data_IF_158778286625
#
_entry.id   IF_158778286625
#
_cell.length_a   1.000
_cell.length_b   1.000
_cell.length_c   1.000
_cell.angle_alpha   90.00
_cell.angle_beta   90.00
_cell.angle_gamma   90.00
#
_symmetry.space_group_name_H-M   'P 1'
#
loop_
_entity.id
_entity.type
_entity.pdbx_description
1 polymer ?
#
# COMPACT_ATOMS: atom_id res chain seq x y z
N UNK A 1 -34.45 22.24 10.16
CA UNK A 1 -35.28 20.85 10.26
C UNK A 1 -35.02 20.17 9.06
N UNK A 2 -34.67 18.60 9.65
CA UNK A 2 -34.34 17.84 10.75
C UNK A 2 -33.72 16.41 10.18
N UNK A 3 -32.63 15.29 10.79
CA UNK A 3 -31.79 15.47 11.57
C UNK A 3 -30.60 14.74 11.61
N UNK A 4 -29.54 14.76 12.15
CA UNK A 4 -29.14 14.66 13.75
C UNK A 4 -29.25 13.22 14.43
N UNK A 5 -27.74 12.25 14.45
CA UNK A 5 -28.05 11.55 15.30
C UNK A 5 -26.60 10.32 14.72
N UNK A 6 -26.24 9.85 15.02
CA UNK A 6 -24.97 9.89 16.25
C UNK A 6 -24.15 8.71 15.88
N UNK A 7 -23.25 9.22 16.70
CA UNK A 7 -22.16 8.77 18.41
C UNK A 7 -20.94 8.57 18.28
N UNK A 8 -19.71 8.63 18.84
CA UNK A 8 -18.60 7.49 19.13
C UNK A 8 -18.68 6.53 19.39
N UNK A 9 -17.59 5.79 18.86
CA UNK A 9 -17.25 4.65 19.25
C UNK A 9 -15.86 4.41 19.15
N UNK A 10 -15.06 3.94 18.79
CA UNK A 10 -14.25 3.89 20.27
C UNK A 10 -12.96 4.40 19.88
N UNK A 11 -11.82 4.69 21.34
CA UNK A 11 -10.53 4.61 21.19
C UNK A 11 -10.19 2.91 20.86
N UNK A 12 -9.23 2.82 20.15
CA UNK A 12 -8.76 1.68 20.36
C UNK A 12 -8.17 1.10 21.77
N UNK A 13 -9.05 1.05 22.82
CA UNK A 13 -8.12 0.32 23.86
C UNK A 13 -7.99 -0.77 23.81
N UNK A 14 -6.96 -1.84 24.49
CA UNK A 14 -7.09 -2.80 24.09
C UNK A 14 -6.68 -3.76 22.66
N UNK A 15 -5.36 -3.58 22.75
CA UNK A 15 -4.50 -3.92 21.40
C UNK A 15 -3.13 -4.08 21.80
N UNK A 16 -2.46 -4.34 22.90
CA UNK A 16 -1.29 -4.48 23.47
C UNK A 16 -1.50 -4.82 25.17
N UNK A 17 -1.74 -6.14 25.21
CA UNK A 17 -1.50 -6.13 26.38
C UNK A 17 -1.55 -8.03 26.89
N UNK A 18 -1.54 -9.38 25.78
CA UNK A 18 -1.65 -10.49 25.65
C UNK A 18 -0.35 -10.94 26.13
N UNK A 19 0.60 -10.54 26.01
CA UNK A 19 1.90 -11.31 26.43
C UNK A 19 2.09 -11.09 28.00
N UNK A 20 1.55 -9.65 28.09
CA UNK A 20 1.63 -9.73 29.62
C UNK A 20 0.91 -10.73 30.52
N UNK A 21 -0.36 -11.10 30.19
CA UNK A 21 -1.35 -11.58 31.10
C UNK A 21 -1.03 -13.51 31.07
N UNK A 22 -0.65 -13.46 29.86
CA UNK A 22 -0.06 -15.09 29.80
C UNK A 22 1.54 -15.31 30.61
N UNK A 23 2.15 -14.31 30.44
CA UNK A 23 3.49 -14.46 31.39
C UNK A 23 3.11 -14.50 33.05
N UNK A 24 2.35 -13.54 33.14
CA UNK A 24 1.83 -13.40 34.83
C UNK A 24 1.52 -14.75 35.55
N UNK A 25 0.43 -15.08 34.21
CA UNK A 25 -0.35 -16.28 34.54
C UNK A 25 1.10 -17.58 34.92
N UNK A 26 1.75 -17.91 33.73
CA UNK A 26 2.85 -18.26 34.12
C UNK A 26 3.92 -18.19 35.99
N UNK A 27 4.07 -17.04 35.98
CA UNK A 27 5.18 -16.70 37.43
C UNK A 27 3.54 -16.73 38.27
N UNK A 28 2.65 -16.97 38.27
CA UNK A 28 1.92 -17.43 39.73
C UNK A 28 1.94 -18.88 39.52
N UNK A 29 1.68 -19.40 38.58
CA UNK A 29 1.86 -20.80 38.44
C UNK A 29 2.77 -21.47 39.35
N UNK A 30 4.55 -21.25 38.41
CA UNK A 30 5.35 -21.18 39.23
C UNK A 30 5.44 -20.85 40.76
N UNK A 31 5.09 -19.65 41.33
CA UNK A 31 5.61 -19.59 42.84
C UNK A 31 4.24 -19.97 43.23
N UNK A 32 3.21 -20.70 42.97
CA UNK A 32 1.83 -21.42 43.03
C UNK A 32 2.68 -22.71 43.68
N UNK A 33 3.36 -23.45 42.76
CA UNK A 33 4.23 -24.74 42.59
C UNK A 33 5.73 -25.20 43.90
N UNK A 34 6.35 -23.83 44.15
CA UNK A 34 7.31 -23.57 45.24
C UNK A 34 6.64 -23.45 46.66
N UNK A 35 5.09 -23.51 46.75
CA UNK A 35 4.61 -23.35 47.71
C UNK A 35 3.48 -24.45 48.19
N UNK A 36 3.92 -25.09 47.09
CA UNK A 36 3.24 -26.89 47.58
C UNK A 36 3.31 -28.05 47.17
N UNK A 37 4.37 -28.12 46.23
CA UNK A 37 4.68 -29.50 45.93
C UNK A 37 5.19 -30.61 47.07
N UNK A 38 4.41 -31.47 46.89
CA UNK A 38 4.60 -32.34 47.95
C UNK A 38 5.39 -33.62 47.04
N UNK A 39 6.67 -34.23 46.98
CA UNK A 39 7.31 -34.99 45.65
C UNK A 39 6.92 -35.75 45.08
N UNK A 40 5.75 -36.28 45.04
CA UNK A 40 5.28 -37.41 44.48
C UNK A 40 4.32 -37.72 43.14
N UNK A 41 3.76 -36.51 42.74
CA UNK A 41 2.79 -36.67 41.42
C UNK A 41 3.24 -35.16 40.76
N UNK A 42 4.33 -35.19 39.80
CA UNK A 42 4.45 -34.27 38.87
C UNK A 42 3.44 -34.37 37.73
N UNK A 43 2.10 -34.01 37.68
CA UNK A 43 1.26 -33.88 36.64
C UNK A 43 2.25 -32.46 36.34
N UNK A 44 2.22 -32.51 35.09
CA UNK A 44 3.31 -31.54 34.41
C UNK A 44 3.08 -30.13 33.91
N UNK A 45 3.26 -29.50 35.18
CA UNK A 45 2.90 -27.88 33.72
C UNK A 45 3.43 -27.57 32.63
N UNK A 46 4.62 -28.22 32.31
CA UNK A 46 5.20 -27.64 31.46
C UNK A 46 4.77 -28.39 29.90
N UNK A 47 3.65 -29.24 30.12
CA UNK A 47 3.11 -29.94 28.92
C UNK A 47 2.20 -28.84 28.75
N UNK A 48 1.23 -27.96 29.06
CA UNK A 48 0.43 -26.63 29.12
C UNK A 48 1.25 -25.56 29.16
N UNK A 49 1.95 -25.47 28.87
CA UNK A 49 3.18 -24.07 28.78
C UNK A 49 3.25 -24.88 27.33
N UNK A 50 3.87 -25.91 27.21
CA UNK A 50 4.31 -26.36 25.87
C UNK A 50 3.12 -25.85 24.35
N UNK A 51 2.09 -26.56 24.91
CA UNK A 51 1.21 -25.99 24.15
C UNK A 51 0.03 -24.62 24.46
N UNK A 52 0.73 -24.15 25.01
CA UNK A 52 0.06 -22.62 25.19
C UNK A 52 1.25 -21.64 24.61
N UNK A 53 2.48 -22.04 24.57
CA UNK A 53 3.46 -21.15 23.70
C UNK A 53 3.52 -21.32 22.55
N UNK A 54 2.72 -22.71 21.88
CA UNK A 54 2.60 -23.07 20.64
C UNK A 54 1.83 -22.17 20.01
N UNK A 55 0.51 -21.89 20.73
CA UNK A 55 -1.16 -20.97 20.09
C UNK A 55 0.07 -19.47 20.33
N UNK A 56 0.58 -19.43 20.90
CA UNK A 56 1.03 -17.52 21.33
C UNK A 56 2.17 -17.69 20.04
N UNK A 57 2.99 -18.32 19.72
CA UNK A 57 3.36 -18.71 18.51
C UNK A 57 2.87 -18.51 17.08
N UNK A 58 1.74 -19.43 17.45
CA UNK A 58 0.53 -19.22 16.01
C UNK A 58 -0.15 -17.50 15.53
N UNK A 59 -0.42 -17.08 16.84
CA UNK A 59 -1.73 -16.25 17.05
C UNK A 59 -0.66 -14.47 16.63
N UNK A 60 0.69 -14.67 17.43
CA UNK A 60 2.13 -13.94 16.86
C UNK A 60 2.11 -13.99 15.10
N UNK A 61 2.62 -15.16 14.72
CA UNK A 61 2.15 -15.70 13.04
C UNK A 61 1.07 -15.15 12.25
N UNK A 62 0.32 -15.26 12.91
CA UNK A 62 -1.09 -14.55 12.55
C UNK A 62 -1.43 -12.83 12.26
N UNK A 63 -0.96 -12.18 13.24
CA UNK A 63 -0.71 -11.19 13.53
C UNK A 63 0.05 -10.42 12.72
N UNK A 64 1.29 -10.81 12.26
CA UNK A 64 2.40 -10.13 11.44
C UNK A 64 1.95 -10.57 9.82
N UNK A 65 1.09 -11.74 9.47
CA UNK A 65 0.41 -11.61 8.67
C UNK A 65 -1.13 -10.65 8.21
N UNK A 66 -1.54 -10.60 9.34
CA UNK A 66 -2.19 -9.17 8.71
C UNK A 66 -1.58 -7.84 8.94
N UNK A 67 -0.65 -7.32 9.71
CA UNK A 67 -0.04 -6.66 9.90
C UNK A 67 1.02 -6.59 7.80
N UNK A 68 1.89 -7.63 7.60
CA UNK A 68 2.09 -7.70 5.97
C UNK A 68 1.10 -7.55 5.09
N UNK A 69 -0.01 -7.56 5.08
CA UNK A 69 -1.15 -7.47 4.72
C UNK A 69 -1.98 -5.85 4.11
N UNK A 70 -1.87 -5.69 5.68
CA UNK A 70 -2.16 -4.09 5.52
C UNK A 70 -0.84 -3.36 4.80
N UNK A 71 0.16 -3.39 4.94
CA UNK A 71 1.36 -3.05 4.49
C UNK A 71 1.33 -3.27 2.79
N UNK A 72 0.85 -3.75 2.58
CA UNK A 72 0.58 -4.19 1.07
C UNK A 72 -0.61 -3.39 0.72
N UNK A 73 -1.54 -2.89 1.42
CA UNK A 73 -2.79 -2.90 0.59
C UNK A 73 -2.19 -0.88 0.97
N UNK A 74 -1.62 -0.60 1.82
CA UNK A 74 -0.83 0.62 2.18
C UNK A 74 0.06 1.04 0.37
N UNK A 75 0.54 -0.07 0.21
CA UNK A 75 1.93 -0.03 -0.84
C UNK A 75 1.06 0.43 -2.21
N UNK A 76 -0.33 -0.22 -2.23
CA UNK A 76 -1.27 -0.12 -3.45
C UNK A 76 -1.95 0.78 -3.85
N UNK A 77 -2.31 1.23 -2.49
CA UNK A 77 -3.00 2.97 -2.39
C UNK A 77 -2.17 3.68 -2.66
N UNK A 78 -1.14 4.02 -2.69
CA UNK A 78 0.23 4.86 -2.96
C UNK A 78 0.37 4.87 -4.20
N UNK A 79 0.65 3.71 -4.84
CA UNK A 79 0.51 3.21 -6.71
C UNK A 79 -0.87 3.85 -7.34
N UNK A 80 -2.15 3.54 -6.62
CA UNK A 80 -3.20 4.06 -7.17
C UNK A 80 -3.19 5.48 -7.12
N UNK A 81 -2.92 6.37 -6.22
CA UNK A 81 -2.68 8.09 -6.17
C UNK A 81 -1.65 8.15 -7.31
N UNK A 82 -0.68 7.51 -7.28
CA UNK A 82 0.37 8.14 -8.18
C UNK A 82 0.25 7.91 -9.63
N UNK A 83 -0.89 7.05 -9.45
CA UNK A 83 -1.81 7.05 -11.32
C UNK A 83 -2.47 8.32 -11.52
N UNK A 84 -3.43 8.17 -10.33
CA UNK A 84 -4.38 8.98 -10.10
C UNK A 84 -3.78 10.33 -10.67
N UNK A 85 -2.39 10.82 -10.32
CA UNK A 85 -2.14 12.25 -10.41
C UNK A 85 -1.77 12.47 -11.56
N UNK A 86 -1.44 11.08 -12.69
CA UNK A 86 -1.66 11.26 -14.50
C UNK A 86 -3.12 11.50 -15.03
N UNK A 87 -4.06 11.38 -14.27
CA UNK A 87 -5.53 11.65 -14.73
C UNK A 87 -5.33 12.86 -15.01
N UNK A 88 -5.88 13.72 -16.31
CA UNK A 88 -5.83 14.86 -16.89
C UNK A 88 -4.21 15.39 -16.83
N UNK A 89 -3.40 14.70 -16.85
CA UNK A 89 -1.63 15.64 -17.22
C UNK A 89 -1.50 15.44 -18.94
N UNK A 90 -1.13 16.01 -19.40
CA UNK A 90 -1.01 16.71 -20.74
C UNK A 90 0.66 15.40 -21.10
N UNK A 91 0.62 14.79 -21.61
CA UNK A 91 1.61 13.58 -21.59
C UNK A 91 1.68 13.54 -23.55
N UNK A 92 3.55 14.08 -24.08
CA UNK A 92 3.73 13.70 -25.29
C UNK A 92 3.88 12.44 -25.65
N UNK A 93 3.50 12.14 -26.47
CA UNK A 93 4.18 10.63 -27.14
C UNK A 93 4.38 11.13 -28.36
N UNK A 94 5.43 10.25 -28.97
CA UNK A 94 5.65 10.12 -30.55
C UNK A 94 5.14 9.57 -31.56
N UNK A 95 4.51 10.13 -32.24
CA UNK A 95 2.92 9.76 -33.41
C UNK A 95 3.92 10.84 -34.87
N UNK A 96 3.73 9.52 -36.28
CA UNK A 96 3.68 10.13 -37.17
C UNK A 96 2.42 11.02 -37.97
N UNK A 97 1.59 9.99 -36.79
CA UNK A 97 0.07 10.58 -37.62
C UNK A 97 -0.80 11.40 -36.22
N UNK A 98 -1.23 12.79 -36.80
CA UNK A 98 -2.20 13.31 -35.62
C UNK A 98 -3.43 13.57 -36.71
N UNK A 99 -4.91 13.47 -35.64
CA UNK A 99 -5.54 13.40 -36.19
C UNK A 99 -5.90 15.42 -35.53
N UNK A 100 -6.17 15.98 -36.80
CA UNK A 100 -6.63 17.31 -36.38
C UNK A 100 -8.32 18.06 -36.55
N UNK A 101 -8.40 18.04 -35.23
CA UNK A 101 -10.01 18.54 -35.10
C UNK A 101 -9.73 20.09 -34.87
N UNK A 102 -11.39 20.60 -34.22
CA UNK A 102 -10.80 22.02 -34.12
C UNK A 102 -10.09 22.57 -32.47
N UNK A 103 -9.68 21.68 -31.94
CA UNK A 103 -8.35 22.32 -30.66
C UNK A 103 -7.39 22.07 -31.27
N UNK A 104 -6.12 23.31 -31.11
CA UNK A 104 -4.86 22.92 -31.55
C UNK A 104 -3.82 22.22 -31.12
N UNK A 105 -3.37 21.22 -31.93
CA UNK A 105 -2.42 20.43 -31.00
C UNK A 105 -1.10 20.91 -30.93
N UNK A 106 -0.77 20.76 -29.50
CA UNK A 106 0.69 21.12 -28.91
C UNK A 106 1.62 19.85 -29.30
N UNK A 107 2.49 20.24 -30.35
CA UNK A 107 3.81 19.29 -30.79
C UNK A 107 5.22 19.85 -29.95
N UNK A 108 5.99 18.80 -29.99
CA UNK A 108 7.52 19.36 -29.95
C UNK A 108 8.33 18.92 -30.46
N UNK A 109 9.21 18.91 -31.25
CA UNK A 109 10.59 18.20 -31.90
C UNK A 109 11.87 18.33 -31.47
N UNK A 110 12.14 17.45 -31.20
CA UNK A 110 13.38 16.70 -30.19
C UNK A 110 14.98 16.79 -31.32
N UNK A 111 15.36 17.69 -31.71
CA UNK A 111 16.38 17.57 -32.28
C UNK A 111 17.81 16.88 -31.97
N UNK A 112 18.44 16.14 -31.96
CA UNK A 112 19.81 15.41 -31.76
C UNK A 112 21.41 16.36 -31.89
N UNK A 113 21.11 17.36 -33.11
CA UNK A 113 22.33 18.19 -33.44
C UNK A 113 21.42 19.78 -33.93
N UNK A 114 21.93 20.61 -33.96
CA UNK A 114 22.15 21.74 -34.49
C UNK A 114 21.75 21.76 -35.87
N UNK A 115 20.62 22.49 -36.17
CA UNK A 115 20.61 22.55 -37.45
C UNK A 115 20.43 24.10 -37.83
N UNK A 116 20.78 24.57 -39.28
CA UNK A 116 20.80 25.82 -39.52
C UNK A 116 18.83 26.14 -40.09
N UNK A 117 18.52 25.20 -40.27
CA UNK A 117 16.83 25.29 -40.86
C UNK A 117 16.17 24.01 -40.45
N UNK A 118 14.92 24.52 -39.87
CA UNK A 118 13.78 23.69 -39.43
C UNK A 118 12.68 24.06 -40.64
N UNK A 119 11.85 22.76 -41.30
CA UNK A 119 11.02 23.01 -41.51
C UNK A 119 9.80 21.41 -41.38
N UNK A 120 8.31 21.78 -41.03
CA UNK A 120 7.50 20.96 -40.67
C UNK A 120 6.48 20.81 -42.21
N UNK A 121 6.97 19.77 -42.41
CA UNK A 121 5.72 19.25 -43.71
C UNK A 121 4.41 18.46 -43.00
N UNK A 122 3.27 19.07 -43.33
CA UNK A 122 1.75 18.72 -42.69
C UNK A 122 1.59 18.09 -44.38
N UNK A 123 0.94 16.88 -44.62
CA UNK A 123 0.50 16.08 -45.79
C UNK A 123 -0.88 15.98 -45.01
N UNK A 124 -2.03 16.34 -45.67
CA UNK A 124 -3.56 16.06 -46.17
C UNK A 124 -3.70 14.25 -46.66
N UNK A 125 -4.93 13.93 -46.22
CA UNK A 125 -4.95 12.86 -46.85
C UNK A 125 -5.70 12.74 -48.18
N UNK A 126 -5.65 13.80 -48.63
CA UNK A 126 -5.82 14.36 -50.04
C UNK A 126 -4.15 14.26 -50.81
N UNK A 127 -3.20 13.75 -50.19
CA UNK A 127 -1.85 14.36 -50.78
C UNK A 127 -1.40 15.37 -50.92
N UNK A 128 -2.38 16.38 -49.92
CA UNK A 128 -1.77 17.97 -50.27
C UNK A 128 -1.09 18.70 -48.98
N UNK A 129 0.20 19.13 -49.60
CA UNK A 129 1.35 18.94 -48.59
C UNK A 129 1.51 20.92 -48.31
N UNK A 130 1.38 21.23 -46.98
CA UNK A 130 2.37 22.10 -46.47
C UNK A 130 3.37 22.62 -45.75
N UNK A 131 3.99 23.37 -46.31
CA UNK A 131 5.46 24.07 -45.48
C UNK A 131 5.13 24.78 -44.70
N UNK A 132 5.87 24.55 -43.35
CA UNK A 132 5.76 25.30 -42.32
C UNK A 132 7.28 25.82 -42.13
N UNK A 133 7.75 26.92 -41.89
CA UNK A 133 9.45 27.03 -41.42
C UNK A 133 8.81 27.25 -39.98
N UNK A 134 10.24 26.80 -38.94
CA UNK A 134 9.78 26.72 -37.71
C UNK A 134 11.29 27.61 -37.44
N UNK A 135 12.44 27.82 -38.43
CA UNK A 135 12.93 28.75 -37.64
C UNK A 135 14.43 28.08 -38.61
#
# INVERSE_FOLDING_TARGET
MTAGHLGGAAARAGAISANGEVSDLFVRLLVAQVRNQNPLEPSDPSEFVNQLTQLSQMEALSELSAQTRANAGMLESLQVIGLGAQVGAELAVTTEHVDLAEEPVKGRIALTHTVESLSLVIEDDFGRTQRLPLG
#
